data_IF_661817334495
#
_entry.id   IF_661817334495
#
_cell.length_a   1.000
_cell.length_b   1.000
_cell.length_c   1.000
_cell.angle_alpha   90.00
_cell.angle_beta   90.00
_cell.angle_gamma   90.00
#
_symmetry.space_group_name_H-M   'P 1'
#
loop_
_entity.id
_entity.type
_entity.pdbx_description
1 polymer ?
#
# COMPACT_ATOMS: atom_id res chain seq x y z
N UNK A 1 -17.58 -2.93 -14.82
CA UNK A 1 -16.61 -3.19 -13.47
C UNK A 1 -16.07 -1.57 -13.96
N UNK A 2 -15.66 -1.23 -13.05
CA UNK A 2 -15.13 0.34 -13.13
C UNK A 2 -13.28 -0.09 -12.79
N UNK A 3 -12.75 0.32 -13.66
CA UNK A 3 -11.48 0.57 -13.70
C UNK A 3 -10.58 1.70 -12.76
N UNK A 4 -9.77 1.05 -11.81
CA UNK A 4 -9.08 2.90 -11.34
C UNK A 4 -7.16 1.80 -11.27
N UNK A 5 -6.56 2.68 -11.72
CA UNK A 5 -4.79 2.72 -11.31
C UNK A 5 -4.30 2.75 -10.06
N UNK A 6 -3.47 2.47 -10.11
CA UNK A 6 -2.61 3.24 -8.46
C UNK A 6 -2.98 4.86 -8.82
N UNK A 7 -2.29 5.17 -9.69
CA UNK A 7 -2.81 6.89 -9.59
C UNK A 7 -3.67 7.14 -9.44
N UNK A 8 -4.90 6.75 -9.91
CA UNK A 8 -6.05 7.19 -9.58
C UNK A 8 -6.78 6.64 -8.15
N UNK A 9 -6.76 5.55 -7.98
CA UNK A 9 -6.31 5.85 -6.42
C UNK A 9 -5.99 6.11 -5.05
N UNK A 10 -4.74 6.25 -5.89
CA UNK A 10 -4.14 7.24 -4.74
C UNK A 10 -4.55 8.78 -4.60
N UNK A 11 -5.19 9.37 -6.08
CA UNK A 11 -5.66 10.39 -5.85
C UNK A 11 -6.91 10.23 -5.22
N UNK A 12 -8.27 9.57 -5.63
CA UNK A 12 -9.45 8.85 -4.25
C UNK A 12 -9.11 8.56 -3.14
N UNK A 13 -8.04 8.74 -2.42
CA UNK A 13 -7.61 8.49 -1.40
C UNK A 13 -7.36 9.36 -0.45
N UNK A 14 -6.65 10.43 -1.40
CA UNK A 14 -6.02 11.83 -0.90
C UNK A 14 -7.34 13.23 -1.22
N UNK A 15 -8.12 12.87 -1.73
CA UNK A 15 -9.72 13.32 -1.62
C UNK A 15 -10.70 12.98 -0.55
N UNK A 16 -10.31 11.83 -0.23
CA UNK A 16 -11.20 10.88 0.87
C UNK A 16 -10.55 11.68 2.24
N UNK A 17 -9.10 12.06 2.71
CA UNK A 17 -8.64 12.61 3.52
C UNK A 17 -8.62 14.13 3.75
N UNK A 18 -8.44 14.72 2.48
CA UNK A 18 -9.43 16.07 2.37
C UNK A 18 -10.57 16.33 3.34
N UNK A 19 -12.03 15.86 2.57
CA UNK A 19 -12.92 15.71 2.67
C UNK A 19 -13.50 15.42 4.22
N UNK A 20 -12.44 14.27 4.54
CA UNK A 20 -12.89 13.70 5.52
C UNK A 20 -12.29 14.35 6.93
N UNK A 21 -11.08 15.36 6.49
CA UNK A 21 -10.79 15.89 7.63
C UNK A 21 -9.80 15.53 8.69
N UNK A 22 -8.87 14.31 7.57
CA UNK A 22 -7.87 13.44 8.43
C UNK A 22 -6.58 14.26 8.18
N UNK A 23 -5.57 14.09 9.23
CA UNK A 23 -4.25 14.40 9.23
C UNK A 23 -3.51 14.69 7.67
N UNK A 24 -3.33 15.37 7.36
CA UNK A 24 -3.01 16.09 5.89
C UNK A 24 -1.86 16.99 6.34
N UNK A 25 -0.83 17.32 6.95
CA UNK A 25 0.41 17.69 6.38
C UNK A 25 2.10 16.69 6.53
N UNK A 26 3.08 17.40 6.68
CA UNK A 26 3.73 16.53 7.31
C UNK A 26 4.17 16.24 8.35
N UNK A 27 3.59 16.40 9.54
CA UNK A 27 3.62 15.62 10.87
C UNK A 27 3.21 14.26 10.89
N UNK A 28 1.66 14.16 10.14
CA UNK A 28 1.17 12.94 9.92
C UNK A 28 1.90 11.98 8.97
N UNK A 29 2.86 11.87 8.55
CA UNK A 29 3.86 10.69 7.30
C UNK A 29 3.88 9.71 8.07
N UNK A 30 5.13 9.97 9.55
CA UNK A 30 5.13 8.93 10.25
C UNK A 30 3.63 8.36 10.54
N UNK A 31 2.27 8.77 10.79
CA UNK A 31 1.12 7.95 11.30
C UNK A 31 0.61 7.36 10.38
N UNK A 32 0.95 7.75 9.29
CA UNK A 32 0.26 7.04 7.78
C UNK A 32 1.19 5.71 7.80
N UNK A 33 2.02 5.68 7.97
CA UNK A 33 3.39 4.41 7.91
C UNK A 33 2.67 3.24 9.04
N UNK A 34 2.65 4.16 10.34
CA UNK A 34 2.28 3.12 11.79
C UNK A 34 0.89 2.34 11.25
N UNK A 35 -0.05 3.17 10.68
CA UNK A 35 -1.53 2.91 10.31
C UNK A 35 -1.16 1.52 9.35
N UNK A 36 -0.92 1.67 8.35
CA UNK A 36 -0.34 0.68 7.24
C UNK A 36 0.23 -0.34 8.18
N UNK A 37 0.89 -0.17 9.07
CA UNK A 37 1.22 -1.75 9.62
C UNK A 37 0.55 -2.36 10.87
N UNK A 38 -0.66 -1.45 11.43
CA UNK A 38 -1.95 -1.88 11.83
C UNK A 38 -2.86 -2.72 11.11
N UNK A 39 -3.01 -2.38 10.02
CA UNK A 39 -3.74 -2.65 9.04
C UNK A 39 -3.09 -4.03 8.63
N UNK A 40 -1.95 -4.25 8.50
CA UNK A 40 -1.36 -5.25 8.07
C UNK A 40 -1.47 -6.45 9.19
N UNK A 41 -1.02 -6.07 10.70
CA UNK A 41 -1.56 -6.76 11.54
C UNK A 41 -2.63 -6.99 11.97
N UNK A 42 -3.96 -6.47 11.48
CA UNK A 42 -5.21 -6.89 11.25
C UNK A 42 -5.41 -8.04 10.31
N UNK A 43 -5.08 -7.86 9.21
CA UNK A 43 -5.00 -8.75 7.75
C UNK A 43 -4.42 -10.34 8.83
N UNK A 44 -3.41 -10.12 9.20
CA UNK A 44 -2.83 -11.42 9.79
C UNK A 44 -3.78 -12.53 11.07
N UNK A 45 -4.55 -11.57 11.74
CA UNK A 45 -5.31 -11.71 13.18
C UNK A 45 -6.58 -12.39 12.31
N UNK A 46 -6.89 -11.47 11.39
CA UNK A 46 -8.82 -12.43 10.58
C UNK A 46 -7.95 -13.96 10.10
N UNK A 47 -6.59 -13.62 9.39
CA UNK A 47 -6.26 -14.69 8.97
C UNK A 47 -5.91 -16.20 9.69
N UNK A 48 -5.16 -15.65 10.93
CA UNK A 48 -5.19 -16.89 11.88
C UNK A 48 -6.44 -17.32 12.46
N UNK A 49 -7.58 -16.36 12.75
CA UNK A 49 -8.85 -16.47 13.49
C UNK A 49 -9.56 -17.38 12.10
N UNK A 50 -9.34 -17.55 10.88
CA UNK A 50 -10.26 -18.19 9.48
C UNK A 50 -11.12 -17.88 9.37
N UNK A 51 -11.10 -16.21 9.37
CA UNK A 51 -12.21 -15.41 8.82
C UNK A 51 -12.34 -15.27 7.13
N UNK A 52 -13.41 -14.94 6.45
CA UNK A 52 -13.60 -15.17 5.31
C UNK A 52 -12.46 -14.48 4.08
N UNK A 53 -12.60 -15.16 2.93
CA UNK A 53 -11.40 -14.12 2.07
C UNK A 53 -11.44 -12.63 2.01
N UNK A 54 -12.69 -12.47 1.71
CA UNK A 54 -13.63 -11.37 1.48
C UNK A 54 -12.83 -10.01 2.60
N UNK A 55 -13.10 -10.65 4.40
CA UNK A 55 -12.96 -10.05 5.14
C UNK A 55 -11.20 -9.42 4.93
N UNK A 56 -10.27 -10.73 4.82
CA UNK A 56 -9.12 -11.06 5.30
C UNK A 56 -8.82 -9.73 3.86
N UNK A 57 -8.67 -9.76 2.25
CA UNK A 57 -8.60 -9.21 1.15
C UNK A 57 -9.07 -7.35 1.96
N UNK A 58 -9.97 -6.84 2.50
CA UNK A 58 -10.88 -5.88 2.99
C UNK A 58 -9.44 -5.36 3.75
N UNK A 59 -8.95 -5.85 4.61
CA UNK A 59 -7.90 -5.40 5.40
C UNK A 59 -6.49 -5.62 5.08
N UNK A 60 -5.93 -6.12 3.04
CA UNK A 60 -5.04 -6.14 2.61
C UNK A 60 -4.89 -4.56 2.13
N UNK A 61 -6.23 -4.24 1.46
CA UNK A 61 -6.83 -3.25 1.06
C UNK A 61 -6.53 -1.97 1.78
N UNK A 62 -7.24 -1.92 3.02
CA UNK A 62 -6.78 -0.52 4.14
C UNK A 62 -5.36 -0.52 4.76
N UNK A 63 -4.46 -1.75 4.23
CA UNK A 63 -2.73 -1.37 4.47
C UNK A 63 -2.47 -0.41 2.89
N UNK A 64 -3.14 -0.81 1.82
CA UNK A 64 -2.98 -0.59 0.54
C UNK A 64 -3.36 1.17 0.47
N UNK A 65 -4.60 1.59 1.34
CA UNK A 65 -4.75 3.00 1.67
C UNK A 65 -4.03 3.93 1.85
N UNK A 66 -3.51 3.10 3.23
CA UNK A 66 -2.38 3.92 4.19
C UNK A 66 -1.27 4.27 3.44
N UNK A 67 -0.54 3.29 2.65
CA UNK A 67 0.35 3.05 1.98
C UNK A 67 -0.09 4.31 0.46
N UNK A 68 -0.78 4.34 0.02
CA UNK A 68 -1.47 5.21 -1.35
C UNK A 68 -1.19 6.45 -0.41
N UNK A 69 -2.32 7.04 0.52
CA UNK A 69 -2.16 8.11 1.34
C UNK A 69 -0.92 9.10 1.81
N UNK A 70 0.06 7.61 2.19
CA UNK A 70 1.60 8.02 2.40
C UNK A 70 2.28 9.14 1.59
N UNK A 71 2.36 8.23 -0.31
CA UNK A 71 3.03 8.27 -1.29
C UNK A 71 2.25 9.49 -1.65
N UNK A 72 0.73 9.69 -1.83
CA UNK A 72 0.25 11.50 -2.02
C UNK A 72 0.13 12.42 -0.75
N UNK A 73 0.75 12.28 0.55
CA UNK A 73 1.33 13.38 1.44
C UNK A 73 2.43 14.00 1.35
N UNK A 74 3.66 12.71 0.97
CA UNK A 74 5.04 13.25 0.41
C UNK A 74 4.94 13.88 -0.83
N UNK A 75 3.98 13.90 -2.12
CA UNK A 75 3.99 14.71 -3.12
C UNK A 75 3.76 16.19 -2.68
N UNK A 76 2.55 16.00 -1.92
CA UNK A 76 1.89 17.39 -1.52
C UNK A 76 2.84 18.06 -0.33
N UNK A 77 3.63 17.63 0.51
CA UNK A 77 4.30 18.34 1.40
C UNK A 77 5.56 18.77 0.28
N UNK A 78 6.25 17.55 -0.21
CA UNK A 78 7.90 17.74 -0.84
C UNK A 78 7.63 18.84 -2.23
N UNK A 79 6.27 18.99 -2.54
CA UNK A 79 6.29 19.43 -3.99
C UNK A 79 6.59 18.01 -5.26
N UNK A 80 6.39 17.13 -5.19
CA UNK A 80 7.32 15.99 -6.07
C UNK A 80 6.03 15.21 -6.43
N UNK A 81 6.66 14.85 -8.08
CA UNK A 81 5.23 13.90 -8.47
C UNK A 81 5.96 12.46 -8.40
N UNK A 82 5.07 11.16 -7.78
CA UNK A 82 5.57 9.94 -8.09
C UNK A 82 4.50 8.99 -9.18
N UNK A 83 4.66 8.71 -9.70
CA UNK A 83 3.96 7.72 -10.62
C UNK A 83 3.98 6.75 -10.66
N UNK A 84 2.85 5.90 -9.33
CA UNK A 84 2.81 4.68 -8.80
C UNK A 84 2.56 3.62 -9.86
N UNK A 85 1.90 3.95 -10.41
CA UNK A 85 1.58 2.84 -11.66
C UNK A 85 3.08 2.38 -12.73
N UNK A 86 3.92 3.89 -12.99
CA UNK A 86 5.06 3.48 -13.60
C UNK A 86 6.12 2.77 -12.68
N UNK A 87 6.05 3.09 -11.26
CA UNK A 87 7.09 2.63 -10.37
C UNK A 87 6.75 1.06 -9.86
N UNK A 88 5.40 0.64 -9.98
CA UNK A 88 4.52 -0.62 -9.91
C UNK A 88 5.55 -1.63 -10.88
N UNK A 89 5.18 -1.21 -12.31
CA UNK A 89 5.64 -1.70 -13.33
C UNK A 89 6.86 -2.24 -13.56
N UNK A 90 8.16 -1.19 -13.34
CA UNK A 90 9.45 -1.11 -13.21
C UNK A 90 9.85 -2.10 -11.74
N UNK A 91 9.06 -2.46 -10.69
CA UNK A 91 9.61 -3.53 -9.56
C UNK A 91 9.14 -4.58 -10.43
N UNK A 92 8.20 -4.57 -10.94
CA UNK A 92 7.25 -6.27 -11.39
C UNK A 92 8.86 -6.44 -12.69
N UNK A 93 9.11 -5.48 -13.38
CA UNK A 93 9.77 -6.18 -14.32
C UNK A 93 11.38 -6.12 -13.98
N UNK A 94 11.67 -6.08 -12.98
CA UNK A 94 12.83 -6.25 -11.95
C UNK A 94 12.90 -7.19 -11.54
N UNK A 95 11.42 -7.76 -10.79
CA UNK A 95 10.84 -8.93 -9.86
C UNK A 95 11.14 -10.33 -10.80
N UNK A 96 10.87 -10.04 -12.05
CA UNK A 96 10.69 -10.85 -13.33
C UNK A 96 12.12 -11.55 -13.66
N UNK A 97 12.92 -10.14 -13.63
CA UNK A 97 14.44 -10.56 -14.17
C UNK A 97 15.13 -11.25 -12.85
N UNK A 98 14.79 -11.45 -12.07
CA UNK A 98 15.64 -12.10 -10.75
C UNK A 98 15.52 -13.54 -11.26
N UNK A 99 16.57 -14.15 -10.50
CA UNK A 99 16.92 -15.88 -10.80
C UNK A 99 16.08 -16.33 -9.32
N UNK A 100 14.99 -17.12 -9.70
CA UNK A 100 14.07 -18.01 -8.69
C UNK A 100 14.06 -17.17 -7.45
N UNK A 101 13.96 -16.27 -6.96
CA UNK A 101 14.50 -15.57 -5.44
C UNK A 101 13.30 -14.70 -5.35
N UNK A 102 11.95 -14.83 -6.14
CA UNK A 102 10.76 -14.27 -5.88
C UNK A 102 9.94 -15.04 -4.42
N UNK A 103 9.90 -14.86 -3.34
CA UNK A 103 9.43 -15.19 -2.23
C UNK A 103 9.70 -16.68 -1.57
N UNK A 104 11.39 -16.54 -1.92
CA UNK A 104 12.21 -17.45 -1.54
C UNK A 104 13.16 -18.62 -2.43
N UNK A 105 14.49 -18.71 -2.81
CA UNK A 105 15.09 -19.77 -2.44
C UNK A 105 16.22 -19.43 -1.77
N UNK A 106 16.39 -19.56 -0.08
CA UNK A 106 17.53 -19.42 0.57
C UNK A 106 17.52 -20.99 0.47
N UNK A 107 18.61 -21.95 0.12
CA UNK A 107 18.44 -23.37 -0.14
C UNK A 107 18.31 -23.38 1.82
N UNK A 108 17.69 -24.02 1.97
CA UNK A 108 17.55 -24.73 3.30
C UNK A 108 18.30 -26.15 3.07
N UNK A 109 19.41 -25.99 2.49
CA UNK A 109 19.92 -26.98 2.39
C UNK A 109 20.71 -27.80 3.83
N UNK A 110 19.69 -28.84 3.90
CA UNK A 110 20.11 -29.69 4.51
C UNK A 110 21.15 -29.65 5.87
#
# INVERSE_FOLDING_TARGET
MDKCTFNEAKKLVRELVETKGFPNDESALTQKILWAFVELGEAADSYKKGEDWHVISEELIDAIFYILDFIGLIEKTQGIEIDVDHLFLEKWKKNMNRPNQYGQKRDLSK
#
